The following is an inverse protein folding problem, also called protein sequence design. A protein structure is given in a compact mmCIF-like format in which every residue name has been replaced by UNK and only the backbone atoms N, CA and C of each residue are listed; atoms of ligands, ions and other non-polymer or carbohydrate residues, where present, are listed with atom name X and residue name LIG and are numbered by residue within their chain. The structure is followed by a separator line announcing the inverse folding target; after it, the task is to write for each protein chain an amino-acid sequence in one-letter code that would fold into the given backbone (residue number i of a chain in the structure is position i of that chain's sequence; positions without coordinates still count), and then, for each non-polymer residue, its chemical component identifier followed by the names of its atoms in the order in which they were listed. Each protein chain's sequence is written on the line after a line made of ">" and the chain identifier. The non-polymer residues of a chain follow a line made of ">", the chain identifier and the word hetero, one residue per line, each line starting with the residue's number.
data_IF_829829313817
#
_entry.id   IF_829829313817
#
_cell.length_a   1.000
_cell.length_b   1.000
_cell.length_c   1.000
_cell.angle_alpha   90.00
_cell.angle_beta   90.00
_cell.angle_gamma   90.00
#
_symmetry.space_group_name_H-M   'P 1'
#
loop_
_entity.id
_entity.type
_entity.pdbx_description
1 polymer ?
#
# COMPACT_ATOMS: atom_id res chain seq x y z
N UNK A 1 -13.22 -19.26 -6.22
CA UNK A 1 -13.02 -17.37 -6.51
C UNK A 1 -13.41 -16.83 -5.19
N UNK A 2 -14.57 -16.46 -4.78
CA UNK A 2 -14.90 -15.45 -3.75
C UNK A 2 -14.08 -15.36 -2.41
N UNK A 3 -13.58 -16.85 -2.17
CA UNK A 3 -13.40 -17.38 -0.74
C UNK A 3 -11.52 -16.61 -1.41
N UNK A 4 -11.22 -16.53 -2.23
CA UNK A 4 -9.95 -16.25 -3.08
C UNK A 4 -9.79 -15.10 -3.16
N UNK A 5 -10.23 -14.21 -3.49
CA UNK A 5 -10.63 -12.61 -3.76
C UNK A 5 -10.84 -12.26 -2.32
N UNK A 6 -11.13 -12.65 -1.52
CA UNK A 6 -11.36 -12.11 0.00
C UNK A 6 -10.29 -12.52 0.48
N UNK A 7 -9.45 -13.90 0.65
CA UNK A 7 -7.85 -13.62 0.72
C UNK A 7 -6.65 -13.32 0.63
N UNK A 8 -7.05 -12.86 -0.67
CA UNK A 8 -6.28 -11.68 -2.00
C UNK A 8 -6.52 -10.62 -1.21
N UNK A 9 -7.43 -9.98 -0.93
CA UNK A 9 -8.05 -8.47 -0.52
C UNK A 9 -7.43 -8.33 0.79
N UNK A 10 -7.12 -9.51 1.71
CA UNK A 10 -6.71 -9.25 3.10
C UNK A 10 -5.04 -9.33 3.06
N UNK A 11 -4.36 -9.88 2.29
CA UNK A 11 -3.32 -9.82 1.70
C UNK A 11 -2.56 -8.55 1.10
N UNK A 12 -2.66 -8.34 0.75
CA UNK A 12 -2.88 -6.63 -0.08
C UNK A 12 -3.33 -6.28 0.96
N UNK A 13 -4.12 -5.81 1.88
CA UNK A 13 -4.39 -4.66 2.94
C UNK A 13 -3.47 -4.94 3.99
N UNK A 14 -3.11 -6.10 4.32
CA UNK A 14 -1.63 -6.41 5.02
C UNK A 14 -0.58 -6.18 4.56
N UNK A 15 -0.08 -5.49 3.22
CA UNK A 15 1.30 -5.27 2.66
C UNK A 15 0.99 -3.98 2.43
N UNK A 16 0.10 -3.39 2.39
CA UNK A 16 -0.08 -1.67 2.68
C UNK A 16 -0.03 -1.21 3.87
N UNK A 17 -0.48 -1.39 4.98
CA UNK A 17 -0.20 -1.78 6.09
C UNK A 17 1.42 -1.43 6.42
N UNK A 18 1.89 -2.79 6.25
CA UNK A 18 3.48 -3.28 6.30
C UNK A 18 4.16 -1.93 6.10
N UNK A 19 3.84 -1.50 4.64
CA UNK A 19 3.79 -0.69 3.55
C UNK A 19 4.17 0.64 4.47
N UNK A 20 3.50 1.11 5.54
CA UNK A 20 3.23 2.14 6.10
C UNK A 20 1.72 3.03 6.03
N UNK A 21 0.86 2.40 5.29
CA UNK A 21 -0.46 2.74 4.98
C UNK A 21 -1.05 2.92 5.86
N UNK A 22 -2.54 3.30 6.32
CA UNK A 22 -3.58 3.22 6.73
C UNK A 22 -4.53 2.72 5.87
N UNK A 23 -5.08 1.53 5.97
CA UNK A 23 -6.39 1.25 5.42
C UNK A 23 -7.74 1.39 6.32
N UNK A 24 -8.20 2.40 5.66
CA UNK A 24 -9.76 2.36 6.73
C UNK A 24 -11.36 1.50 5.80
N UNK A 25 -10.95 1.62 4.69
CA UNK A 25 -11.99 0.20 4.41
C UNK A 25 -11.31 -0.48 3.07
N UNK A 26 -11.43 -1.91 2.66
CA UNK A 26 -11.21 -2.46 1.58
C UNK A 26 -12.28 -2.92 1.33
N UNK A 27 -12.89 -3.60 -0.01
CA UNK A 27 -13.46 -4.21 -0.44
C UNK A 27 -13.49 -5.03 -1.65
N UNK A 28 -14.02 -6.31 -2.17
CA UNK A 28 -13.67 -6.79 -3.36
C UNK A 28 -15.40 -7.16 -4.14
N UNK A 29 -15.00 -7.43 -5.82
CA UNK A 29 -16.26 -7.50 -6.35
C UNK A 29 -15.74 -8.25 -7.42
N UNK A 30 -16.50 -9.09 -7.96
CA UNK A 30 -16.11 -10.05 -9.48
C UNK A 30 -17.55 -10.29 -10.08
N UNK A 31 -17.28 -10.58 -11.41
CA UNK A 31 -18.10 -10.92 -12.05
C UNK A 31 -18.04 -12.57 -12.41
N UNK A 32 -17.34 -13.21 -11.66
CA UNK A 32 -17.08 -14.80 -10.98
C UNK A 32 -16.85 -15.31 -12.51
N UNK A 33 -16.13 -14.30 -13.85
CA UNK A 33 -15.67 -14.85 -14.80
C UNK A 33 -14.41 -14.40 -14.73
N UNK A 34 -14.90 -12.93 -15.62
CA UNK A 34 -13.57 -12.39 -16.36
C UNK A 34 -12.90 -11.52 -15.70
N UNK A 35 -13.48 -10.91 -14.13
CA UNK A 35 -13.14 -9.66 -13.73
C UNK A 35 -13.14 -9.93 -12.30
N UNK A 36 -12.51 -9.19 -11.65
CA UNK A 36 -12.18 -8.92 -10.07
C UNK A 36 -11.70 -7.44 -10.02
N UNK A 37 -12.12 -6.82 -8.84
CA UNK A 37 -11.66 -5.42 -8.65
C UNK A 37 -11.51 -5.54 -7.05
N UNK A 38 -10.63 -5.06 -6.57
CA UNK A 38 -10.04 -5.18 -5.19
C UNK A 38 -9.79 -3.41 -5.04
N UNK A 39 -10.74 -2.62 -3.92
CA UNK A 39 -10.47 -1.02 -3.59
C UNK A 39 -10.05 -1.26 -2.39
N UNK A 40 -9.54 -0.37 -1.80
CA UNK A 40 -8.54 -0.07 -0.60
C UNK A 40 -8.73 1.56 -0.19
N UNK A 41 -9.30 2.38 0.42
CA UNK A 41 -9.38 3.35 1.22
C UNK A 41 -8.45 3.59 1.84
N UNK A 42 -7.12 4.48 1.84
CA UNK A 42 -5.87 5.00 2.51
C UNK A 42 -5.74 6.39 2.85
N UNK A 43 -5.06 6.33 3.91
CA UNK A 43 -4.66 7.89 4.46
C UNK A 43 -3.83 8.80 3.65
N UNK A 44 -2.99 7.79 2.77
CA UNK A 44 -2.16 8.94 1.63
C UNK A 44 -2.01 8.00 1.08
N UNK A 45 -1.50 8.90 -0.69
CA UNK A 45 -1.24 8.06 -1.58
C UNK A 45 0.52 8.00 -1.54
N UNK A 46 1.00 8.79 -0.44
CA UNK A 46 2.24 9.07 -0.87
C UNK A 46 2.93 8.98 0.69
N UNK A 47 3.82 8.13 0.67
CA UNK A 47 4.55 8.13 2.27
C UNK A 47 5.49 9.41 2.27
N UNK A 48 6.17 9.94 3.08
CA UNK A 48 7.14 10.85 3.32
C UNK A 48 8.25 10.49 2.55
N UNK A 49 8.99 11.47 1.82
CA UNK A 49 10.05 10.90 1.55
C UNK A 49 11.23 11.32 2.07
N UNK A 50 11.59 11.51 3.18
CA UNK A 50 12.35 11.58 5.04
C UNK A 50 11.30 10.81 6.02
N UNK A 51 12.13 10.14 6.17
CA UNK A 51 11.82 9.70 7.92
C UNK A 51 12.97 9.81 8.74
N UNK A 52 12.70 9.67 9.95
CA UNK A 52 13.86 9.83 11.20
C UNK A 52 14.11 8.48 11.22
N UNK A 53 15.44 8.03 10.95
CA UNK A 53 16.33 6.51 10.80
C UNK A 53 16.51 6.99 12.59
N UNK A 54 16.23 6.37 13.71
CA UNK A 54 16.92 6.77 15.52
C UNK A 54 17.82 5.81 14.99
N UNK A 55 19.23 5.74 15.18
CA UNK A 55 20.52 4.61 15.49
C UNK A 55 20.26 4.69 17.31
N UNK A 56 21.90 4.04 17.36
CA UNK A 56 21.82 3.42 18.22
C UNK A 56 22.07 4.68 19.28
N UNK A 57 22.08 4.49 20.73
CA UNK A 57 23.49 5.28 21.84
C UNK A 57 24.61 5.69 21.15
N UNK A 58 25.10 6.22 21.35
CA UNK A 58 26.48 6.76 20.90
C UNK A 58 27.44 6.46 21.38
N UNK A 59 27.55 5.88 22.49
CA UNK A 59 28.55 5.08 23.47
C UNK A 59 28.58 3.54 23.14
N UNK A 60 27.43 3.05 21.80
CA UNK A 60 27.47 1.66 21.77
C UNK A 60 28.36 1.02 20.29
N UNK A 61 29.29 0.49 20.48
CA UNK A 61 30.08 0.28 18.96
C UNK A 61 29.76 0.37 18.09
N UNK A 62 28.48 -0.29 17.85
CA UNK A 62 27.51 -0.31 16.22
C UNK A 62 27.23 1.83 16.26
N UNK A 63 27.76 2.34 16.76
CA UNK A 63 27.29 3.93 16.59
C UNK A 63 28.23 3.91 15.26
N UNK A 64 29.76 3.15 15.40
CA UNK A 64 30.24 4.10 13.71
C UNK A 64 30.15 3.07 12.83
N UNK A 65 29.86 2.05 12.43
CA UNK A 65 28.69 1.46 11.80
C UNK A 65 27.73 2.13 11.04
N UNK A 66 26.25 2.72 12.33
CA UNK A 66 25.51 3.35 11.87
C UNK A 66 26.19 5.01 11.17
N UNK A 67 27.15 5.54 11.37
CA UNK A 67 27.87 6.52 11.14
C UNK A 67 28.27 6.34 9.61
N UNK A 68 29.47 5.17 9.47
CA UNK A 68 29.92 4.71 8.03
C UNK A 68 28.54 5.10 6.77
N UNK A 69 27.54 4.17 7.62
CA UNK A 69 26.30 3.57 6.57
C UNK A 69 25.25 5.11 6.31
N UNK A 70 25.69 6.00 7.42
CA UNK A 70 24.32 7.02 6.96
C UNK A 70 24.80 8.33 6.58
N UNK A 71 26.42 8.56 6.62
CA UNK A 71 27.53 9.68 6.72
C UNK A 71 26.87 10.06 5.23
N UNK A 72 26.62 9.34 4.05
CA UNK A 72 26.47 9.78 2.94
C UNK A 72 25.00 9.44 1.91
N UNK A 73 24.09 8.94 3.26
CA UNK A 73 23.22 7.88 2.19
C UNK A 73 22.09 8.91 3.26
N UNK A 74 21.92 10.47 4.14
CA UNK A 74 20.68 10.27 4.28
C UNK A 74 21.12 12.37 4.52
N UNK A 75 20.13 13.06 5.17
CA UNK A 75 20.80 14.25 5.97
C UNK A 75 20.92 13.98 7.33
N UNK A 76 22.04 14.51 7.72
CA UNK A 76 22.95 14.15 9.37
C UNK A 76 24.03 13.22 8.91
N UNK A 77 24.38 12.30 9.93
CA UNK A 77 23.76 11.66 10.74
C UNK A 77 24.13 12.92 12.00
N UNK A 78 23.06 13.31 13.23
CA UNK A 78 23.36 14.12 14.12
C UNK A 78 22.78 13.37 15.62
N UNK A 79 23.39 13.58 16.40
CA UNK A 79 23.41 13.30 17.83
C UNK A 79 22.05 14.67 18.48
N UNK A 80 21.18 13.89 19.59
CA UNK A 80 19.96 14.28 19.95
C UNK A 80 19.77 13.23 21.44
N UNK A 81 20.22 14.27 22.82
CA UNK A 81 20.80 13.26 23.49
C UNK A 81 21.46 12.15 23.53
N UNK A 82 21.60 11.30 23.92
CA UNK A 82 22.52 10.19 24.00
C UNK A 82 22.51 9.23 22.45
N UNK A 83 21.58 9.71 21.64
CA UNK A 83 21.79 8.70 20.28
C UNK A 83 21.56 9.45 18.98
N UNK A 84 22.25 8.62 17.65
CA UNK A 84 22.07 8.76 16.70
C UNK A 84 21.01 9.18 16.12
N UNK A 85 20.68 10.00 14.86
CA UNK A 85 19.69 9.68 14.02
C UNK A 85 20.21 10.25 12.54
N UNK A 86 19.42 10.21 11.86
CA UNK A 86 19.48 10.58 10.05
C UNK A 86 18.15 10.71 9.88
N UNK A 87 17.94 11.42 8.76
CA UNK A 87 17.08 12.04 7.88
C UNK A 87 17.06 11.03 6.51
N UNK A 88 16.38 9.38 7.05
CA UNK A 88 16.71 8.66 5.42
C UNK A 88 15.35 9.24 4.46
N UNK A 89 16.23 9.22 3.30
CA UNK A 89 15.45 9.21 1.99
C UNK A 89 14.92 7.86 1.69
N UNK A 90 13.39 8.20 1.15
CA UNK A 90 12.88 6.97 0.88
C UNK A 90 12.44 6.91 -0.46
N UNK A 91 13.09 6.06 -1.37
CA UNK A 91 13.68 6.44 -2.90
C UNK A 91 12.01 5.94 -3.61
N UNK A 92 11.26 5.30 -3.32
CA UNK A 92 9.69 5.24 -3.86
C UNK A 92 8.90 5.30 -2.24
N UNK A 93 7.99 6.40 -2.56
CA UNK A 93 6.94 6.44 -1.86
C UNK A 93 5.45 6.41 -2.15
N UNK A 94 5.06 6.15 -3.72
CA UNK A 94 4.22 6.01 -4.18
C UNK A 94 3.07 4.72 -3.73
N UNK A 95 1.78 4.85 -2.92
CA UNK A 95 1.16 3.48 -2.74
C UNK A 95 1.28 2.37 -3.92
N UNK A 96 0.95 2.73 -5.04
CA UNK A 96 0.83 1.91 -6.12
C UNK A 96 2.17 1.46 -6.95
N UNK A 97 3.49 2.24 -6.57
CA UNK A 97 4.62 1.87 -6.97
C UNK A 97 5.07 0.40 -5.98
N UNK A 98 5.10 0.85 -4.57
CA UNK A 98 5.28 -0.09 -3.58
C UNK A 98 4.40 -0.85 -3.87
N UNK A 99 3.23 -1.21 -4.20
CA UNK A 99 2.53 -2.46 -3.83
C UNK A 99 2.95 -3.00 -5.27
N UNK A 100 3.22 -2.68 -6.27
CA UNK A 100 3.63 -3.27 -7.47
C UNK A 100 4.49 -4.10 -7.57
N UNK A 101 5.57 -3.67 -6.71
CA UNK A 101 7.03 -4.12 -6.34
C UNK A 101 6.55 -5.16 -5.91
N UNK A 102 5.79 -5.04 -4.58
CA UNK A 102 5.40 -6.20 -3.63
C UNK A 102 4.77 -7.50 -3.90
N UNK A 103 4.40 -7.29 -4.84
CA UNK A 103 3.38 -8.21 -5.96
C UNK A 103 4.53 -9.07 -6.49
N UNK A 104 5.08 -8.13 -7.35
CA UNK A 104 6.52 -8.88 -8.53
C UNK A 104 7.57 -9.71 -7.57
N UNK A 105 8.06 -8.96 -6.29
CA UNK A 105 8.32 -9.90 -5.25
C UNK A 105 7.82 -11.40 -4.36
N UNK A 106 6.53 -11.09 -4.58
CA UNK A 106 5.86 -12.65 -4.05
C UNK A 106 5.80 -11.92 -2.52
N UNK A 107 5.29 -11.19 -2.10
CA UNK A 107 5.57 -9.89 -0.81
C UNK A 107 4.02 -10.26 -0.44
N UNK A 108 3.03 -10.30 -1.24
CA UNK A 108 1.62 -9.93 -0.45
C UNK A 108 1.55 -11.25 -0.91
N UNK A 109 0.42 -11.72 -0.09
CA UNK A 109 -0.44 -12.82 0.49
C UNK A 109 -1.18 -13.04 -0.48
N UNK A 110 -1.34 -13.60 -2.09
CA UNK A 110 -2.42 -13.34 -2.59
C UNK A 110 -3.05 -15.40 -2.99
N UNK A 111 -3.94 -15.71 -3.41
CA UNK A 111 -4.34 -16.98 -3.77
C UNK A 111 -2.92 -17.36 -5.23
N UNK A 112 -2.67 -18.67 -4.96
CA UNK A 112 -1.95 -18.53 -6.31
C UNK A 112 -2.52 -18.53 -7.77
N UNK A 113 -4.11 -18.79 -7.64
CA UNK A 113 -4.84 -18.80 -9.01
C UNK A 113 -4.83 -17.27 -9.70
N UNK A 114 -4.59 -16.52 -8.86
CA UNK A 114 -4.71 -14.87 -9.29
C UNK A 114 -3.40 -14.42 -8.74
N UNK A 115 -2.49 -15.02 -8.89
CA UNK A 115 -1.01 -14.54 -8.82
C UNK A 115 -0.71 -14.08 -9.68
N UNK A 116 -1.03 -14.30 -10.84
CA UNK A 116 -0.68 -14.08 -12.37
C UNK A 116 -1.54 -12.94 -12.70
N UNK A 117 -2.54 -13.10 -12.15
CA UNK A 117 -3.61 -11.96 -12.74
C UNK A 117 -3.51 -10.52 -12.32
N UNK A 118 -2.74 -10.58 -10.74
CA UNK A 118 -2.39 -9.25 -9.87
C UNK A 118 -1.43 -8.85 -10.42
N UNK A 119 -0.44 -9.95 -10.96
CA UNK A 119 0.85 -9.45 -11.91
C UNK A 119 0.76 -8.38 -13.01
N UNK A 120 -0.61 -8.65 -13.42
CA UNK A 120 -1.09 -7.83 -14.72
C UNK A 120 -1.79 -7.00 -14.55
N UNK A 121 -2.48 -6.86 -13.20
CA UNK A 121 -3.60 -5.84 -12.97
C UNK A 121 -2.97 -4.71 -12.79
N UNK A 122 -4.13 -3.64 -13.62
CA UNK A 122 -4.07 -2.06 -13.80
C UNK A 122 -4.36 -1.67 -12.49
N UNK A 123 -3.66 -1.08 -11.73
CA UNK A 123 -3.51 -0.20 -10.47
C UNK A 123 -4.13 0.90 -10.95
N UNK A 124 -5.21 1.75 -9.99
CA UNK A 124 -5.60 3.02 -10.13
C UNK A 124 -5.82 3.15 -8.61
N UNK A 125 -5.25 4.89 -9.02
CA UNK A 125 -4.88 5.69 -7.76
C UNK A 125 -6.18 6.65 -7.48
N UNK A 126 -6.97 7.35 -8.96
CA UNK A 126 -7.66 8.47 -8.77
C UNK A 126 -8.94 7.97 -9.25
N UNK A 127 -10.49 8.76 -9.39
CA UNK A 127 -11.31 7.81 -9.66
C UNK A 127 -11.69 7.90 -11.22
N UNK A 128 -10.73 8.84 -11.66
CA UNK A 128 -10.98 8.84 -13.21
C UNK A 128 -10.34 7.39 -13.51
N UNK A 129 -9.01 6.75 -13.35
CA UNK A 129 -9.08 6.01 -13.62
C UNK A 129 -10.07 4.23 -13.41
N UNK A 130 -10.56 4.85 -11.67
CA UNK A 130 -11.29 3.52 -11.58
C UNK A 130 -12.66 3.45 -12.52
N UNK A 131 -12.67 4.93 -12.18
CA UNK A 131 -14.18 4.47 -13.66
C UNK A 131 -13.94 4.05 -14.89
N UNK A 132 -12.62 4.24 -15.72
CA UNK A 132 -11.93 3.65 -16.62
C UNK A 132 -11.98 2.13 -16.85
N UNK A 133 -11.26 1.86 -15.42
CA UNK A 133 -11.75 0.05 -15.24
C UNK A 133 -13.06 -0.45 -14.96
N UNK A 134 -13.74 0.13 -14.93
CA UNK A 134 -15.67 -0.25 -14.36
C UNK A 134 -16.02 -0.23 -15.81
N UNK A 135 -15.55 0.79 -16.71
CA UNK A 135 -16.60 0.88 -18.02
C UNK A 135 -18.07 1.06 -17.98
N UNK A 136 -18.49 0.42 -18.41
CA UNK A 136 -20.55 0.15 -18.36
C UNK A 136 -20.81 -0.78 -17.79
N UNK A 137 -20.02 -1.37 -16.98
CA UNK A 137 -20.67 -2.38 -15.95
C UNK A 137 -21.05 -1.73 -15.18
N UNK A 138 -22.97 -2.30 -14.98
CA UNK A 138 -23.47 -1.43 -14.48
C UNK A 138 -23.33 -2.37 -12.96
N UNK A 139 -22.98 -3.66 -12.79
CA UNK A 139 -22.88 -4.08 -11.45
C UNK A 139 -21.41 -3.82 -10.67
N UNK A 140 -20.57 -3.39 -11.62
CA UNK A 140 -18.88 -2.77 -11.49
C UNK A 140 -19.11 -1.63 -10.81
N UNK A 141 -19.67 -0.80 -11.66
CA UNK A 141 -20.36 0.83 -11.22
C UNK A 141 -20.81 0.54 -9.93
N UNK A 142 -22.19 0.09 -9.59
CA UNK A 142 -22.72 -0.19 -8.37
C UNK A 142 -21.94 -0.03 -7.26
N UNK A 143 -20.87 -1.31 -7.51
CA UNK A 143 -20.40 -1.90 -6.40
C UNK A 143 -19.29 -0.27 -6.19
N UNK A 144 -18.55 0.36 -7.15
CA UNK A 144 -17.57 1.40 -6.89
C UNK A 144 -18.58 2.59 -6.42
N UNK A 145 -19.82 2.82 -6.72
CA UNK A 145 -20.45 4.02 -6.11
C UNK A 145 -21.14 3.53 -4.57
N UNK A 146 -21.17 2.39 -3.95
CA UNK A 146 -21.72 2.10 -2.51
C UNK A 146 -20.28 2.03 -2.01
N UNK A 147 -19.19 1.78 -2.57
CA UNK A 147 -18.20 1.85 -1.73
C UNK A 147 -17.54 3.53 -1.64
N UNK A 148 -18.00 3.98 -2.82
CA UNK A 148 -17.47 5.86 -2.21
C UNK A 148 -18.84 6.54 -1.47
N UNK A 149 -19.29 5.72 -1.88
CA UNK A 149 -21.31 6.35 -0.88
C UNK A 149 -21.28 6.06 0.62
N UNK A 150 -19.85 5.27 1.08
CA UNK A 150 -19.92 4.74 2.82
C UNK A 150 -21.14 4.88 3.16
N UNK A 151 -22.18 4.88 3.10
CA UNK A 151 -23.60 5.22 3.62
C UNK A 151 -24.07 3.74 3.76
N UNK A 152 -24.69 3.14 4.80
CA UNK A 152 -25.50 2.22 4.62
C UNK A 152 -27.25 2.16 3.92
N UNK A 153 -26.95 1.06 2.87
CA UNK A 153 -28.58 1.23 2.25
C UNK A 153 -29.77 1.70 3.28
N UNK A 154 -29.61 1.24 4.32
CA UNK A 154 -31.08 2.10 5.26
C UNK A 154 -30.84 3.43 5.40
N UNK A 155 -29.81 4.40 5.56
CA UNK A 155 -29.28 5.96 5.27
C UNK A 155 -29.48 6.41 4.04
N UNK A 156 -29.94 5.87 2.78
CA UNK A 156 -30.17 6.32 1.68
C UNK A 156 -31.34 6.80 1.27
N UNK A 157 -31.87 8.03 0.49
CA UNK A 157 -33.24 8.02 0.57
C UNK A 157 -33.74 7.70 -0.37
#
# INVERSE_FOLDING_TARGET
>A
IWGELRRSEEGVRKALERLGFKVYRSASWTDENKKCILLFELDKLNLPRYILHQGPPIYLRNALDFLEKWSRRGVGPWIREDRLYVWKRNEETYSKTLLKKEIEEGAVAVSRDLLEYFRKAFIGTDLRSLARMVKRDEYALRFLYEFLKARPRFLMP
#
